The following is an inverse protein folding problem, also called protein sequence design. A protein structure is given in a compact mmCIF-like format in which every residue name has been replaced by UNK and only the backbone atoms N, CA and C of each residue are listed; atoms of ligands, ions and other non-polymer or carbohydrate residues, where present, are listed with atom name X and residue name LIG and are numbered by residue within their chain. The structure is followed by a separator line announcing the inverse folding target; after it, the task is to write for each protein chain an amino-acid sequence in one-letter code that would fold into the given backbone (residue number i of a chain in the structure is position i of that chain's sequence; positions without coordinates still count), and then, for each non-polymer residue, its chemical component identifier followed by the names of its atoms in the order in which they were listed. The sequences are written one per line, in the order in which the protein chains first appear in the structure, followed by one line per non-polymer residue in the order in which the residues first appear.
data_IF_423294765038
#
_entry.id   IF_423294765038
#
_cell.length_a   1.000
_cell.length_b   1.000
_cell.length_c   1.000
_cell.angle_alpha   90.00
_cell.angle_beta   90.00
_cell.angle_gamma   90.00
#
_symmetry.space_group_name_H-M   'P 1'
#
loop_
_entity.id
_entity.type
_entity.pdbx_description
1 polymer ?
#
# COMPACT_ATOMS: atom_id res chain seq x y z
N UNK A 1 -1.37 79.37 27.15
CA UNK A 1 -0.46 79.35 28.19
C UNK A 1 -0.83 77.58 28.61
N UNK A 2 0.15 76.13 28.56
CA UNK A 2 1.33 76.08 29.43
C UNK A 2 1.79 74.82 28.65
N UNK A 3 2.00 74.82 27.11
CA UNK A 3 4.16 74.43 26.79
C UNK A 3 4.59 73.38 28.21
N UNK A 4 5.29 72.58 27.31
CA UNK A 4 6.26 71.69 27.49
C UNK A 4 6.26 70.06 26.79
N UNK A 5 7.09 70.00 25.51
CA UNK A 5 8.31 70.22 25.39
C UNK A 5 9.25 69.18 25.94
N UNK A 6 9.26 67.88 25.32
CA UNK A 6 9.90 66.88 25.74
C UNK A 6 10.72 66.49 24.02
N UNK A 7 12.24 67.03 23.93
CA UNK A 7 13.11 65.96 23.38
C UNK A 7 14.18 65.58 24.27
N UNK A 8 15.10 64.34 23.64
CA UNK A 8 15.45 63.76 22.48
C UNK A 8 15.32 62.14 22.95
N UNK A 9 15.55 61.24 22.28
CA UNK A 9 17.20 60.51 21.54
C UNK A 9 16.90 59.62 20.14
N UNK A 10 17.54 60.03 19.47
CA UNK A 10 18.22 59.43 17.89
C UNK A 10 18.24 58.02 18.26
N UNK A 11 17.46 57.37 17.40
CA UNK A 11 17.93 56.36 17.06
C UNK A 11 18.25 55.58 15.53
N UNK A 12 18.95 56.13 14.65
CA UNK A 12 19.70 55.67 13.59
C UNK A 12 18.69 54.63 12.52
N UNK A 13 18.15 54.81 11.44
CA UNK A 13 17.70 53.86 10.18
C UNK A 13 18.88 52.69 10.18
N UNK A 14 17.82 51.84 9.21
CA UNK A 14 18.29 50.86 8.54
C UNK A 14 16.77 50.73 7.91
N UNK A 15 17.28 51.57 6.47
CA UNK A 15 16.32 50.59 5.43
C UNK A 15 16.70 49.54 4.81
N UNK A 16 15.19 48.84 5.05
CA UNK A 16 14.96 47.09 4.41
C UNK A 16 14.06 47.64 3.25
N UNK A 17 14.35 47.04 1.92
CA UNK A 17 13.97 47.20 0.87
C UNK A 17 12.67 46.64 0.84
N UNK A 18 11.79 46.66 0.80
CA UNK A 18 10.35 45.88 0.21
C UNK A 18 10.81 44.86 -1.11
N UNK A 19 11.00 43.75 -1.07
CA UNK A 19 11.25 42.87 -2.23
C UNK A 19 9.53 41.94 -2.09
N UNK A 20 8.88 42.96 -3.00
CA UNK A 20 7.13 41.90 -3.04
C UNK A 20 7.63 40.50 -4.13
N UNK A 21 7.49 39.57 -3.56
CA UNK A 21 7.75 38.08 -4.43
C UNK A 21 6.56 38.04 -4.88
N UNK A 22 6.13 38.42 -6.15
CA UNK A 22 4.91 38.06 -7.09
C UNK A 22 4.73 36.57 -7.14
N UNK A 23 3.80 36.23 -6.28
CA UNK A 23 3.20 34.51 -6.75
C UNK A 23 2.46 34.37 -7.46
N UNK A 24 3.67 34.10 -8.72
CA UNK A 24 2.83 33.77 -10.21
C UNK A 24 2.52 32.18 -10.18
N UNK A 25 1.22 31.39 -10.33
CA UNK A 25 0.75 30.41 -10.72
C UNK A 25 1.62 29.17 -9.71
N UNK A 26 0.65 28.93 -9.18
CA UNK A 26 0.25 26.91 -8.83
C UNK A 26 0.45 26.58 -9.70
N UNK A 27 1.45 25.35 -10.10
CA UNK A 27 1.61 24.46 -10.22
C UNK A 27 1.42 23.61 -9.45
N UNK A 28 0.16 22.86 -9.17
CA UNK A 28 0.46 21.42 -8.87
C UNK A 28 1.04 20.54 -9.33
N UNK A 29 2.35 20.37 -8.95
CA UNK A 29 3.44 19.54 -8.63
C UNK A 29 2.62 18.29 -8.43
N UNK A 30 2.00 17.31 -8.50
CA UNK A 30 1.77 15.84 -8.10
C UNK A 30 3.17 15.31 -7.59
N UNK A 31 3.61 15.49 -6.38
CA UNK A 31 4.52 15.24 -5.68
C UNK A 31 4.48 13.64 -5.94
N UNK A 32 5.38 12.98 -6.90
CA UNK A 32 5.78 11.73 -7.27
C UNK A 32 6.89 11.52 -6.01
N UNK A 33 6.23 11.11 -5.19
CA UNK A 33 6.79 10.43 -3.66
C UNK A 33 7.57 9.64 -4.07
N UNK A 34 8.78 9.60 -4.53
CA UNK A 34 10.04 8.50 -4.44
C UNK A 34 9.58 7.90 -3.04
N UNK A 35 9.82 6.87 -2.57
CA UNK A 35 9.72 6.16 -1.65
C UNK A 35 11.30 6.94 -0.81
N UNK A 36 10.76 6.77 0.72
CA UNK A 36 12.19 7.20 1.33
C UNK A 36 13.23 6.31 1.42
N UNK A 37 14.54 6.87 1.55
CA UNK A 37 15.87 5.59 1.14
C UNK A 37 15.44 4.83 2.27
N UNK A 38 14.91 5.35 3.66
CA UNK A 38 14.18 4.71 5.11
C UNK A 38 13.05 3.70 4.61
N UNK A 39 12.36 3.99 3.52
CA UNK A 39 11.30 2.79 3.26
C UNK A 39 11.89 1.88 2.75
N UNK A 40 12.30 2.07 1.42
CA UNK A 40 13.25 1.46 1.28
C UNK A 40 14.41 0.34 1.30
N UNK A 41 14.96 0.41 2.39
CA UNK A 41 15.76 0.10 3.41
C UNK A 41 15.06 -1.03 4.47
N UNK A 42 13.52 -0.52 5.04
CA UNK A 42 12.79 -1.35 5.94
C UNK A 42 12.20 -2.52 4.78
N UNK A 43 11.44 -1.90 3.38
CA UNK A 43 11.15 -3.14 2.76
C UNK A 43 11.80 -4.17 2.38
N UNK A 44 13.30 -3.66 2.22
CA UNK A 44 14.57 -4.72 1.60
C UNK A 44 15.06 -5.84 3.09
N UNK A 45 14.49 -5.29 4.56
CA UNK A 45 15.29 -6.49 5.52
C UNK A 45 14.27 -6.78 6.35
N UNK A 46 12.47 -6.55 5.77
CA UNK A 46 11.51 -7.41 6.76
C UNK A 46 12.10 -8.57 6.96
N UNK A 47 11.98 -9.18 8.13
CA UNK A 47 12.44 -11.02 8.37
C UNK A 47 11.01 -11.32 8.34
N UNK A 48 11.67 -12.82 7.41
CA UNK A 48 10.76 -13.84 7.20
C UNK A 48 9.94 -14.25 8.90
N UNK A 49 8.34 -14.11 8.85
CA UNK A 49 8.09 -14.70 10.23
C UNK A 49 7.50 -16.40 9.78
N UNK A 50 7.08 -16.99 10.95
CA UNK A 50 6.77 -17.87 11.31
C UNK A 50 5.54 -18.00 11.30
N UNK A 51 4.21 -18.69 11.15
CA UNK A 51 2.89 -18.94 10.83
C UNK A 51 2.93 -19.53 12.36
N UNK A 52 1.29 -18.56 13.27
CA UNK A 52 1.49 -19.10 14.28
C UNK A 52 0.04 -19.14 14.75
N UNK A 53 -0.41 -19.76 15.75
CA UNK A 53 -1.49 -19.80 16.61
C UNK A 53 -2.25 -20.80 15.70
N UNK A 54 -4.50 -21.00 15.79
CA UNK A 54 -4.89 -21.86 15.16
C UNK A 54 -5.04 -21.37 13.94
N UNK A 55 -4.92 -20.79 13.22
CA UNK A 55 -5.16 -20.08 11.93
C UNK A 55 -3.83 -20.45 10.49
N UNK A 56 -2.96 -20.81 11.74
CA UNK A 56 -1.04 -20.89 10.59
C UNK A 56 -1.02 -20.05 9.58
N UNK A 57 -0.89 -19.21 10.24
CA UNK A 57 -0.51 -17.35 9.67
C UNK A 57 0.23 -16.77 10.47
N UNK A 58 1.30 -15.90 9.87
CA UNK A 58 2.22 -15.27 10.44
C UNK A 58 1.39 -13.87 11.10
N UNK A 59 2.20 -13.23 12.37
CA UNK A 59 1.66 -12.25 13.05
C UNK A 59 1.18 -11.11 12.02
N UNK A 60 2.47 -10.53 11.29
CA UNK A 60 2.19 -9.62 9.92
C UNK A 60 0.97 -10.31 9.14
N UNK A 61 0.69 -11.34 8.27
CA UNK A 61 -0.21 -11.78 7.47
C UNK A 61 -1.77 -11.69 8.20
N UNK A 62 -1.51 -12.10 9.95
CA UNK A 62 -2.84 -12.14 10.56
C UNK A 62 -2.95 -10.20 10.53
N UNK A 63 -2.30 -9.59 10.83
CA UNK A 63 -2.55 -8.18 10.94
C UNK A 63 -3.29 -7.40 9.31
N UNK A 64 -2.30 -7.75 8.12
CA UNK A 64 -3.03 -7.50 7.00
C UNK A 64 -4.31 -8.07 6.86
N UNK A 65 -4.77 -9.23 6.87
CA UNK A 65 -5.86 -9.63 6.48
C UNK A 65 -6.88 -9.05 7.47
N UNK A 66 -6.61 -9.06 9.04
CA UNK A 66 -7.71 -8.37 9.88
C UNK A 66 -8.36 -6.69 9.23
N UNK A 67 -7.05 -5.95 8.68
CA UNK A 67 -6.96 -4.44 8.37
C UNK A 67 -7.79 -4.37 6.94
N UNK A 68 -7.44 -5.72 5.76
CA UNK A 68 -8.35 -5.43 4.77
C UNK A 68 -9.69 -6.04 4.71
N UNK A 69 -9.98 -7.00 5.87
CA UNK A 69 -11.44 -7.35 5.85
C UNK A 69 -11.96 -6.05 6.64
N UNK A 70 -11.48 -5.45 7.46
CA UNK A 70 -12.07 -4.24 8.24
C UNK A 70 -12.57 -3.18 7.29
N UNK A 71 -11.64 -2.81 6.11
CA UNK A 71 -11.52 -1.66 5.50
C UNK A 71 -12.67 -1.94 4.11
N UNK A 72 -12.52 -3.27 3.82
CA UNK A 72 -13.08 -3.35 2.49
C UNK A 72 -14.30 -4.66 3.11
N UNK A 73 -14.50 -5.41 3.74
CA UNK A 73 -15.46 -6.60 4.08
C UNK A 73 -16.69 -5.87 3.93
N UNK A 74 -17.38 -4.72 4.41
CA UNK A 74 -18.59 -3.97 4.30
C UNK A 74 -18.41 -3.32 2.66
N UNK A 75 -17.85 -3.27 2.26
CA UNK A 75 -17.82 -3.08 0.58
C UNK A 75 -18.05 -4.06 -0.34
N UNK A 76 -18.35 -5.62 0.19
CA UNK A 76 -18.59 -6.82 -0.98
C UNK A 76 -17.55 -7.99 -0.91
N UNK A 77 -16.15 -7.90 -0.09
CA UNK A 77 -15.40 -9.11 0.00
C UNK A 77 -16.20 -10.53 -0.27
N UNK A 78 -16.13 -11.23 -1.12
CA UNK A 78 -17.16 -12.06 -0.97
C UNK A 78 -16.37 -13.91 0.36
N UNK A 79 -16.78 -13.98 0.87
CA UNK A 79 -16.47 -14.91 2.11
C UNK A 79 -14.87 -14.29 3.01
N UNK A 80 -14.74 -15.04 3.74
CA UNK A 80 -13.37 -15.07 4.88
C UNK A 80 -12.72 -15.36 3.55
N UNK A 81 -11.20 -14.32 3.45
CA UNK A 81 -10.19 -14.34 2.84
C UNK A 81 -9.06 -15.99 3.12
N UNK A 82 -9.00 -16.86 2.19
CA UNK A 82 -8.11 -18.01 2.05
C UNK A 82 -6.82 -17.69 2.41
N UNK A 83 -6.41 -17.84 3.57
CA UNK A 83 -5.15 -18.01 3.82
C UNK A 83 -3.99 -19.21 3.88
N UNK A 84 -3.94 -19.99 5.32
CA UNK A 84 -3.06 -21.01 5.15
C UNK A 84 -3.78 -22.16 4.52
N UNK A 85 -3.04 -23.02 3.58
CA UNK A 85 -3.20 -24.27 2.97
C UNK A 85 -1.86 -25.15 2.96
N UNK A 86 -1.83 -26.06 3.32
CA UNK A 86 -0.28 -26.96 2.98
C UNK A 86 -0.04 -27.44 2.04
N UNK A 87 -0.98 -27.32 0.84
CA UNK A 87 -0.93 -27.79 -0.56
C UNK A 87 -0.27 -26.70 -0.99
N UNK A 88 -0.54 -25.49 -0.93
CA UNK A 88 0.20 -24.35 -1.19
C UNK A 88 -1.11 -23.87 -2.63
N UNK A 89 -1.97 -24.44 -2.91
CA UNK A 89 -2.70 -24.42 -4.59
C UNK A 89 -1.44 -24.45 -5.88
N UNK A 90 -0.49 -24.44 -5.55
CA UNK A 90 0.53 -24.80 -6.66
C UNK A 90 1.55 -25.44 -6.53
N UNK A 91 1.78 -26.31 -7.43
CA UNK A 91 3.35 -27.35 -7.35
C UNK A 91 4.49 -26.41 -7.05
N UNK A 92 5.13 -26.63 -5.78
CA UNK A 92 5.89 -25.97 -4.90
C UNK A 92 5.77 -25.48 -3.90
N UNK A 93 4.58 -24.70 -3.88
CA UNK A 93 4.09 -24.11 -2.83
C UNK A 93 4.95 -22.65 -3.08
N UNK A 94 3.71 -22.04 -2.21
CA UNK A 94 3.82 -20.53 -2.57
C UNK A 94 3.95 -20.02 -1.29
N UNK A 95 3.39 -18.37 -0.90
CA UNK A 95 3.29 -18.28 0.48
C UNK A 95 2.30 -18.79 1.28
N UNK A 96 1.49 -19.83 0.69
CA UNK A 96 0.46 -19.89 1.51
C UNK A 96 0.65 -21.03 2.58
N UNK A 97 1.41 -22.07 2.40
CA UNK A 97 1.84 -23.17 3.23
C UNK A 97 2.88 -22.68 4.36
N UNK A 98 3.51 -21.25 3.87
CA UNK A 98 4.19 -20.64 5.24
C UNK A 98 3.74 -19.50 5.85
N UNK A 99 1.91 -19.61 5.84
CA UNK A 99 1.10 -18.59 6.59
C UNK A 99 1.62 -17.11 6.33
N UNK A 100 1.73 -16.55 5.19
CA UNK A 100 2.38 -15.45 4.71
C UNK A 100 1.48 -14.90 3.26
N UNK A 101 0.22 -15.26 3.19
CA UNK A 101 -0.49 -15.41 2.14
C UNK A 101 -1.64 -15.51 2.73
N UNK A 102 -2.70 -14.21 1.80
CA UNK A 102 -3.87 -14.77 1.86
C UNK A 102 -4.63 -14.33 0.76
N UNK A 103 -5.80 -14.74 0.39
CA UNK A 103 -6.57 -14.58 -1.22
C UNK A 103 -7.59 -13.87 -1.02
N UNK A 104 -7.73 -12.54 -0.94
CA UNK A 104 -8.75 -11.39 -0.81
C UNK A 104 -10.23 -11.99 -1.48
N UNK A 105 -11.38 -12.92 -2.08
CA UNK A 105 -11.98 -13.23 -2.42
C UNK A 105 -12.78 -11.71 -3.33
N UNK A 106 -13.29 -11.81 -4.42
CA UNK A 106 -13.88 -10.47 -4.87
C UNK A 106 -15.16 -11.16 -5.41
N UNK A 107 -15.18 -13.13 -6.24
CA UNK A 107 -16.11 -13.15 -6.44
C UNK A 107 -15.85 -15.08 -6.56
N UNK A 108 -16.82 -15.95 -6.34
CA UNK A 108 -16.51 -17.12 -6.15
C UNK A 108 -15.58 -17.53 -7.19
N UNK A 109 -14.74 -19.31 -6.71
CA UNK A 109 -12.99 -19.17 -7.12
C UNK A 109 -13.35 -19.42 -9.03
N UNK A 110 -12.88 -19.45 -9.79
CA UNK A 110 -13.16 -19.24 -10.88
C UNK A 110 -14.18 -18.52 -11.60
N UNK A 111 -14.70 -17.62 -11.11
CA UNK A 111 -15.66 -16.53 -11.83
C UNK A 111 -14.69 -15.17 -12.03
N UNK A 112 -14.94 -15.13 -13.17
CA UNK A 112 -13.55 -13.74 -13.50
C UNK A 112 -15.12 -12.27 -12.94
N UNK A 113 -14.04 -11.72 -11.55
CA UNK A 113 -14.68 -10.45 -11.34
C UNK A 113 -14.52 -9.50 -12.82
N UNK A 114 -15.91 -8.47 -12.82
CA UNK A 114 -16.20 -7.91 -13.35
C UNK A 114 -16.84 -6.21 -12.51
N UNK A 115 -16.58 -5.39 -13.13
CA UNK A 115 -17.74 -4.18 -12.62
C UNK A 115 -17.50 -3.73 -11.02
N UNK A 116 -18.55 -3.75 -10.23
CA UNK A 116 -18.20 -3.34 -8.69
C UNK A 116 -17.29 -4.27 -7.75
N UNK A 117 -17.05 -5.93 -8.03
CA UNK A 117 -16.04 -6.74 -7.75
C UNK A 117 -14.63 -6.25 -8.32
N UNK A 118 -14.85 -5.67 -9.45
CA UNK A 118 -13.04 -5.21 -10.14
C UNK A 118 -12.35 -4.23 -9.57
N UNK A 119 -13.43 -3.37 -9.37
CA UNK A 119 -13.43 -2.03 -8.81
C UNK A 119 -12.95 -2.00 -7.19
N UNK A 120 -13.76 -2.84 -6.86
CA UNK A 120 -12.99 -3.28 -4.78
C UNK A 120 -11.83 -3.84 -5.19
N UNK A 121 -11.61 -4.92 -6.47
CA UNK A 121 -10.11 -5.52 -6.39
C UNK A 121 -8.89 -4.39 -6.33
N UNK A 122 -8.79 -3.33 -7.22
CA UNK A 122 -8.35 -2.43 -7.41
C UNK A 122 -8.03 -1.06 -6.61
N UNK A 123 -9.39 -1.20 -5.75
CA UNK A 123 -8.95 -0.29 -4.24
C UNK A 123 -8.37 -1.02 -3.05
N UNK A 124 -8.32 -2.16 -3.14
CA UNK A 124 -7.89 -3.45 -1.97
C UNK A 124 -6.20 -2.93 -2.35
N UNK A 125 -5.88 -3.67 -3.91
CA UNK A 125 -4.35 -3.16 -4.59
C UNK A 125 -3.94 -1.91 -4.21
N UNK A 126 -4.91 -0.75 -4.39
CA UNK A 126 -4.30 0.46 -4.10
C UNK A 126 -4.11 0.84 -2.71
N UNK A 127 -5.16 0.40 -1.63
CA UNK A 127 -4.82 0.55 -0.21
C UNK A 127 -3.49 -0.15 0.57
N UNK A 128 -3.15 -1.61 0.05
CA UNK A 128 -2.26 -2.57 0.14
C UNK A 128 -1.20 -2.30 -0.37
N UNK A 129 -0.68 -1.40 -1.43
CA UNK A 129 0.68 -1.04 -1.88
C UNK A 129 0.39 0.31 -1.31
N UNK A 130 -0.31 1.62 -0.93
CA UNK A 130 0.27 2.66 -0.05
C UNK A 130 0.81 2.23 1.62
N UNK A 131 0.14 1.27 2.19
CA UNK A 131 0.64 0.61 3.44
C UNK A 131 1.54 -0.60 3.38
N UNK A 132 2.32 -0.59 2.16
CA UNK A 132 3.31 -1.54 1.95
C UNK A 132 4.51 -1.78 3.30
N UNK A 133 5.32 -0.57 3.59
CA UNK A 133 6.04 -0.35 4.35
C UNK A 133 5.43 -0.44 5.62
N UNK A 134 4.13 -0.13 5.62
CA UNK A 134 3.56 -0.53 7.32
C UNK A 134 3.44 -1.65 7.68
N UNK A 135 3.10 -2.80 6.82
CA UNK A 135 2.36 -4.00 6.92
C UNK A 135 3.38 -4.94 6.53
N UNK A 136 4.84 -4.71 5.68
CA UNK A 136 5.94 -5.47 5.83
C UNK A 136 4.89 -6.15 3.94
N UNK A 137 4.67 -5.56 3.73
CA UNK A 137 4.04 -6.21 2.56
C UNK A 137 4.95 -6.85 1.19
N UNK A 138 5.23 -7.97 0.77
CA UNK A 138 5.74 -8.25 -0.26
C UNK A 138 6.17 -8.42 -2.16
N UNK A 139 4.45 -9.19 -1.69
CA UNK A 139 3.96 -8.77 -3.38
C UNK A 139 2.42 -8.94 -3.38
N UNK A 140 2.01 -8.31 -4.79
CA UNK A 140 0.38 -8.94 -4.69
C UNK A 140 0.04 -9.26 -6.30
N UNK A 141 -0.40 -9.61 -6.40
CA UNK A 141 -1.05 -10.50 -7.51
C UNK A 141 -2.70 -10.19 -7.97
N UNK A 142 -3.02 -9.64 -8.76
CA UNK A 142 -3.98 -9.18 -9.63
C UNK A 142 -3.82 -9.01 -10.87
N UNK A 143 -5.33 -10.03 -11.88
CA UNK A 143 -5.52 -9.62 -12.89
C UNK A 143 -4.47 -10.08 -13.47
N UNK A 144 -3.91 -11.27 -13.39
CA UNK A 144 -2.32 -11.64 -13.94
C UNK A 144 -1.23 -10.99 -13.71
N UNK A 145 -1.45 -10.28 -13.34
CA UNK A 145 -0.42 -9.42 -12.82
C UNK A 145 0.44 -9.05 -11.63
N UNK A 146 1.92 -9.30 -11.07
CA UNK A 146 2.83 -9.03 -10.22
C UNK A 146 3.18 -7.49 -9.61
N UNK A 147 3.15 -7.21 -8.70
CA UNK A 147 3.96 -6.03 -8.19
C UNK A 147 4.72 -6.95 -6.93
N UNK A 148 5.17 -6.32 -6.81
CA UNK A 148 6.83 -6.31 -5.61
C UNK A 148 7.23 -4.77 -4.81
N UNK A 149 6.88 -4.71 -3.63
CA UNK A 149 7.66 -3.25 -2.26
C UNK A 149 8.97 -3.64 -2.63
N UNK A 150 9.34 -4.85 -3.17
CA UNK A 150 11.02 -4.90 -3.18
C UNK A 150 11.60 -3.56 -4.49
N UNK A 151 10.73 -3.91 -5.03
CA UNK A 151 10.93 -3.32 -6.69
C UNK A 151 9.89 -2.66 -7.19
N UNK A 152 9.78 -1.32 -6.46
CA UNK A 152 8.13 -0.47 -7.00
C UNK A 152 8.44 -0.18 -7.97
N UNK A 153 9.65 0.41 -8.32
CA UNK A 153 10.43 1.00 -10.06
C UNK A 153 10.29 -0.15 -10.88
N UNK A 154 9.89 -1.00 -10.88
CA UNK A 154 9.28 -2.29 -11.87
C UNK A 154 8.16 -1.99 -12.13
N UNK A 155 7.56 -1.37 -11.14
CA UNK A 155 5.84 -1.39 -12.15
C UNK A 155 5.25 -2.74 -11.92
N UNK A 156 4.02 -3.07 -12.18
CA UNK A 156 3.08 -4.71 -12.08
C UNK A 156 4.21 -5.19 -13.51
N UNK A 157 4.13 -6.27 -13.52
CA UNK A 157 4.69 -7.23 -14.41
C UNK A 157 3.95 -8.55 -14.85
N UNK A 158 3.64 -8.23 -15.95
CA UNK A 158 2.62 -9.67 -16.67
C UNK A 158 3.27 -10.82 -16.23
N UNK A 159 2.53 -12.00 -15.85
CA UNK A 159 2.75 -13.04 -15.20
C UNK A 159 2.07 -14.13 -16.14
N UNK A 160 3.15 -15.17 -16.02
CA UNK A 160 2.61 -16.49 -17.38
C UNK A 160 1.31 -16.91 -17.23
N UNK A 161 0.81 -17.22 -18.15
CA UNK A 161 -0.89 -17.80 -18.32
C UNK A 161 -0.86 -19.12 -17.48
N UNK A 162 -1.55 -18.93 -16.14
CA UNK A 162 -1.22 -20.28 -15.60
C UNK A 162 -2.59 -21.65 -15.84
N UNK A 163 -3.54 -20.94 -16.90
CA UNK A 163 -4.84 -21.95 -17.19
C UNK A 163 -5.97 -21.83 -16.75
N UNK A 164 -5.82 -20.91 -15.36
CA UNK A 164 -7.53 -20.60 -14.84
C UNK A 164 -8.03 -19.42 -14.35
N UNK A 165 -8.71 -18.87 -14.30
CA UNK A 165 -8.92 -17.57 -13.54
C UNK A 165 -8.82 -17.36 -12.40
N UNK A 166 -9.07 -18.30 -11.74
CA UNK A 166 -8.14 -18.46 -10.41
C UNK A 166 -6.72 -18.17 -9.83
N UNK A 167 -6.08 -19.19 -11.38
CA UNK A 167 -4.76 -19.41 -10.78
C UNK A 167 -4.08 -18.33 -11.65
N UNK A 168 -4.99 -17.10 -12.24
CA UNK A 168 -4.14 -16.01 -12.95
C UNK A 168 -4.82 -14.79 -11.97
N UNK A 169 -5.48 -15.20 -10.64
CA UNK A 169 -6.06 -14.30 -10.43
C UNK A 169 -6.87 -13.06 -10.79
N UNK A 170 -8.00 -13.23 -11.57
CA UNK A 170 -8.81 -12.41 -12.11
C UNK A 170 -10.34 -12.87 -10.75
N UNK A 171 -10.36 -13.45 -9.86
CA UNK A 171 -11.52 -13.52 -8.95
C UNK A 171 -10.84 -13.31 -7.65
N UNK A 172 -9.72 -12.73 -7.58
CA UNK A 172 -9.20 -12.41 -5.95
C UNK A 172 -7.86 -11.44 -6.01
N UNK A 173 -8.03 -11.01 -4.94
CA UNK A 173 -6.89 -9.90 -4.91
C UNK A 173 -5.81 -11.09 -3.54
N UNK A 174 -4.47 -11.46 -4.48
CA UNK A 174 -3.36 -12.38 -3.54
C UNK A 174 -2.26 -11.25 -3.13
N UNK A 175 -2.67 -11.34 -1.91
CA UNK A 175 -1.50 -10.39 -0.69
C UNK A 175 -0.41 -11.69 0.05
N UNK A 176 1.01 -11.25 -0.34
CA UNK A 176 2.31 -11.95 0.40
C UNK A 176 2.60 -10.86 1.13
N UNK A 177 2.97 -11.06 2.43
CA UNK A 177 3.94 -10.68 3.37
C UNK A 177 5.44 -11.27 3.40
N UNK A 178 6.56 -10.59 4.24
CA UNK A 178 7.64 -10.90 4.18
C UNK A 178 7.71 -12.33 5.10
#
# INVERSE_FOLDING_TARGET
MNTTRGRDTARRGRRRTIIGLLLIGGLVLAAIAWPTLSAQVRAANWPKEQPRGPQHITARMEAVRDAVVKEFGPRGLEGAPGCYREEGGIAGGGEHPLGRACDFMLMPAGEKATGKPDALGEAIVAWVREHADEYGIWYVIYEQHIWSSRLPQQGWKLMEDRGSITQNHFDHVHISVY
#
